data_IF_755162877754
#
_entry.id   IF_755162877754
#
_cell.length_a   1.000
_cell.length_b   1.000
_cell.length_c   1.000
_cell.angle_alpha   90.00
_cell.angle_beta   90.00
_cell.angle_gamma   90.00
#
_symmetry.space_group_name_H-M   'P 1'
#
loop_
_entity.id
_entity.type
_entity.pdbx_description
1 polymer ?
#
# COMPACT_ATOMS: atom_id res chain seq x y z
N UNK A 1 7.29 13.38 -2.12
CA UNK A 1 7.38 13.28 -1.35
C UNK A 1 6.15 13.47 -0.41
N UNK A 2 5.92 13.23 0.95
CA UNK A 2 4.45 13.86 1.58
C UNK A 2 5.28 14.20 2.70
N UNK A 3 4.90 15.66 3.32
CA UNK A 3 5.24 16.31 4.40
C UNK A 3 4.40 15.92 5.53
N UNK A 4 4.51 14.67 6.76
CA UNK A 4 3.35 14.02 7.43
C UNK A 4 3.50 14.47 8.83
N UNK A 5 2.29 15.25 9.76
CA UNK A 5 2.76 15.45 10.58
C UNK A 5 3.24 15.15 11.89
N UNK A 6 4.39 14.80 12.66
CA UNK A 6 4.77 14.35 13.43
C UNK A 6 5.87 13.47 12.94
N UNK A 7 6.09 13.34 12.17
CA UNK A 7 6.93 12.40 11.23
C UNK A 7 7.77 13.29 10.45
N UNK A 8 7.35 14.37 9.48
CA UNK A 8 8.16 14.81 8.93
C UNK A 8 8.19 14.72 6.95
N UNK A 9 9.37 14.52 6.41
CA UNK A 9 9.29 13.93 4.85
C UNK A 9 9.42 12.66 4.79
N UNK A 10 8.56 11.82 4.34
CA UNK A 10 8.16 10.84 3.51
C UNK A 10 8.02 10.44 2.12
N UNK A 11 8.55 9.63 1.81
CA UNK A 11 8.51 9.12 0.53
C UNK A 11 7.27 7.92 0.45
N UNK A 12 6.11 8.66 -0.52
CA UNK A 12 5.15 7.88 -0.28
C UNK A 12 4.89 7.37 -2.25
N UNK A 13 4.52 6.11 -2.36
CA UNK A 13 4.20 5.87 -3.44
C UNK A 13 2.75 5.45 -3.47
N UNK A 14 1.99 6.21 -4.88
CA UNK A 14 0.49 6.22 -4.76
C UNK A 14 0.32 5.04 -6.25
N UNK A 15 -0.24 3.99 -5.99
CA UNK A 15 -0.59 3.27 -6.66
C UNK A 15 -2.26 2.95 -6.93
N UNK A 16 -2.23 2.72 -8.22
CA UNK A 16 -4.01 2.22 -8.17
C UNK A 16 -4.04 0.54 -8.54
N UNK A 17 -5.06 -0.15 -7.98
CA UNK A 17 -5.67 -1.73 -8.35
C UNK A 17 -6.81 -1.71 -8.27
N UNK A 18 -7.93 -1.15 -8.47
CA UNK A 18 -9.49 -1.15 -8.22
C UNK A 18 -9.82 0.09 -7.32
N UNK A 19 -8.66 0.80 -6.28
CA UNK A 19 -8.61 1.89 -5.73
C UNK A 19 -7.31 2.46 -5.56
N UNK A 20 -7.46 3.65 -5.46
CA UNK A 20 -5.93 4.31 -5.28
C UNK A 20 -5.42 4.08 -3.50
N UNK A 21 -4.05 3.81 -3.29
CA UNK A 21 -3.80 3.51 -2.03
C UNK A 21 -2.27 4.44 -1.88
N UNK A 22 -2.08 4.88 -0.60
CA UNK A 22 -0.67 5.40 -0.19
C UNK A 22 -0.20 4.38 0.23
N UNK A 23 1.54 4.39 -0.43
CA UNK A 23 2.11 2.92 -0.23
C UNK A 23 3.29 3.39 1.08
N UNK A 24 3.76 3.07 2.15
CA UNK A 24 4.78 3.24 2.26
C UNK A 24 5.32 1.92 3.80
N UNK A 25 6.52 1.95 3.72
CA UNK A 25 7.19 1.23 4.63
C UNK A 25 6.62 1.99 5.94
N UNK A 26 6.39 0.76 7.14
CA UNK A 26 6.54 1.48 8.44
C UNK A 26 7.79 1.50 9.03
N UNK A 27 8.97 0.97 8.29
CA UNK A 27 10.13 1.49 8.99
C UNK A 27 10.38 3.07 8.87
N UNK A 28 10.04 3.68 7.98
CA UNK A 28 10.33 5.02 7.28
C UNK A 28 9.45 6.12 8.91
N UNK A 29 8.66 5.15 9.77
CA UNK A 29 8.53 6.01 11.18
C UNK A 29 8.92 5.44 12.40
N UNK A 30 9.73 4.51 12.05
CA UNK A 30 10.34 3.80 13.26
C UNK A 30 9.79 2.63 13.74
N UNK A 31 9.09 2.01 13.43
CA UNK A 31 8.10 1.05 13.25
C UNK A 31 8.25 -0.72 12.75
N UNK A 32 7.82 -1.59 13.33
CA UNK A 32 7.86 -2.28 12.77
C UNK A 32 6.97 -3.29 12.79
N UNK A 33 6.41 -3.46 11.59
CA UNK A 33 4.52 -3.86 11.28
C UNK A 33 4.46 -4.81 12.52
N UNK A 34 5.31 -5.91 12.76
CA UNK A 34 4.97 -6.99 13.00
C UNK A 34 4.88 -7.43 14.38
N UNK A 35 5.31 -6.22 15.37
CA UNK A 35 5.68 -6.50 16.44
C UNK A 35 4.90 -4.77 17.10
N UNK A 36 4.76 -4.30 16.72
CA UNK A 36 3.79 -2.88 17.08
C UNK A 36 2.44 -2.96 17.51
N UNK A 37 1.87 -2.11 18.30
CA UNK A 37 0.29 -2.83 18.47
C UNK A 37 -0.04 -1.59 17.23
N UNK A 38 -1.05 -2.57 16.87
CA UNK A 38 -2.22 -1.91 15.73
C UNK A 38 -2.51 -0.47 15.87
N UNK A 39 -3.01 -0.16 17.02
CA UNK A 39 -3.22 1.30 17.18
C UNK A 39 -2.15 2.47 16.56
N UNK A 40 -0.64 2.09 16.99
CA UNK A 40 0.33 2.84 16.32
C UNK A 40 0.62 3.02 14.98
N UNK A 41 -0.06 1.99 14.43
CA UNK A 41 -0.42 1.49 12.79
C UNK A 41 -1.23 2.18 12.18
N UNK A 42 -2.40 2.13 12.83
CA UNK A 42 -4.28 3.21 12.46
C UNK A 42 -3.56 4.41 12.17
N UNK A 43 -2.79 5.01 13.56
CA UNK A 43 -2.34 6.35 13.52
C UNK A 43 -1.71 6.74 12.10
N UNK A 44 -0.33 5.96 12.77
CA UNK A 44 0.55 6.31 11.41
C UNK A 44 -0.42 6.22 9.73
N UNK A 45 -0.49 5.37 9.70
CA UNK A 45 -1.73 5.17 8.17
C UNK A 45 -3.08 6.52 8.40
N UNK A 46 -3.50 6.70 9.22
CA UNK A 46 -4.40 7.95 9.02
C UNK A 46 -3.55 9.08 8.63
N UNK A 47 -2.49 9.35 9.69
CA UNK A 47 -1.69 11.03 9.37
C UNK A 47 -0.95 10.84 8.16
N UNK A 48 -0.75 9.49 7.31
CA UNK A 48 -0.43 9.61 6.01
C UNK A 48 -1.20 9.77 5.09
N UNK A 49 -2.63 9.38 5.33
CA UNK A 49 -3.68 9.13 4.30
C UNK A 49 -3.89 11.13 4.17
N UNK A 50 -4.25 11.41 5.34
CA UNK A 50 -4.60 12.93 5.65
C UNK A 50 -3.56 13.66 5.20
N UNK A 51 -2.41 13.06 5.31
CA UNK A 51 -1.00 14.25 4.35
C UNK A 51 -0.90 14.29 3.28
N UNK A 52 -1.45 12.64 2.22
CA UNK A 52 -1.54 13.03 1.43
C UNK A 52 -2.65 13.59 0.99
N UNK A 53 -3.82 13.20 1.22
CA UNK A 53 -4.77 14.22 0.44
C UNK A 53 -4.82 15.53 0.75
N UNK A 54 -3.72 16.27 2.17
CA UNK A 54 -4.05 17.78 2.12
C UNK A 54 -2.96 18.41 0.70
N UNK A 55 -2.17 17.88 0.24
CA UNK A 55 -0.83 18.12 -0.66
C UNK A 55 -1.06 17.44 -2.01
N UNK A 56 -1.81 16.39 -2.34
CA UNK A 56 -1.80 15.79 -3.75
C UNK A 56 -3.27 15.76 -4.07
N UNK A 57 -4.09 15.80 -5.00
CA UNK A 57 -4.88 15.78 -5.87
C UNK A 57 -4.72 14.48 -6.54
N UNK A 58 -5.67 13.69 -6.14
CA UNK A 58 -5.68 12.09 -7.01
C UNK A 58 -6.49 12.64 -7.93
N UNK A 59 -6.84 11.77 -9.48
CA UNK A 59 -7.85 11.60 -10.14
C UNK A 59 -7.43 10.39 -11.26
N UNK A 60 -8.54 9.51 -11.69
CA UNK A 60 -8.19 8.77 -12.46
C UNK A 60 -8.33 8.96 -13.60
N UNK A 61 -7.68 8.59 -14.66
CA UNK A 61 -7.67 9.27 -16.09
C UNK A 61 -9.62 8.64 -16.67
N UNK A 62 -9.96 7.90 -16.48
CA UNK A 62 -10.75 7.24 -16.99
C UNK A 62 -12.48 7.55 -16.18
N UNK A 63 -11.99 7.80 -14.98
CA UNK A 63 -13.71 7.73 -14.12
C UNK A 63 -13.24 8.48 -12.87
N UNK A 64 -13.96 10.13 -13.21
CA UNK A 64 -13.88 10.80 -12.01
C UNK A 64 -14.36 10.05 -10.43
N UNK A 65 -15.37 9.49 -10.66
CA UNK A 65 -15.52 8.56 -8.96
C UNK A 65 -15.09 7.25 -8.46
N UNK A 66 -13.61 7.22 -9.13
CA UNK A 66 -12.62 6.63 -8.74
C UNK A 66 -11.59 7.52 -8.70
N UNK A 67 -11.60 9.15 -8.67
CA UNK A 67 -10.73 9.80 -8.03
C UNK A 67 -10.58 10.69 -6.66
N UNK A 68 -10.64 9.33 -5.80
CA UNK A 68 -10.10 9.53 -4.51
C UNK A 68 -9.16 8.64 -4.05
N UNK A 69 -8.15 8.74 -2.93
CA UNK A 69 -7.64 8.28 -2.21
C UNK A 69 -8.56 7.57 -1.27
N UNK A 70 -8.30 6.02 -1.62
CA UNK A 70 -8.92 4.76 -0.52
C UNK A 70 -8.84 5.18 0.90
N UNK A 71 -7.11 4.66 0.91
CA UNK A 71 -6.17 4.77 2.24
C UNK A 71 -5.14 4.87 1.86
N UNK A 72 -4.11 4.14 3.09
CA UNK A 72 -2.99 3.79 3.60
C UNK A 72 -2.71 2.24 3.56
N UNK A 73 -1.55 1.94 3.07
CA UNK A 73 -1.32 0.83 3.08
C UNK A 73 0.13 0.78 3.96
N UNK A 74 0.61 0.21 5.39
CA UNK A 74 1.61 0.37 5.68
C UNK A 74 2.46 -1.25 5.32
N UNK A 75 3.39 -1.35 4.74
CA UNK A 75 4.48 -2.79 4.52
C UNK A 75 5.09 -2.72 5.34
N UNK A 76 6.03 -4.00 5.09
CA UNK A 76 7.00 -4.56 6.19
C UNK A 76 8.87 -4.01 5.18
N UNK A 77 8.13 -3.04 4.18
CA UNK A 77 9.49 -2.91 3.33
C UNK A 77 10.07 -3.62 2.56
N UNK A 78 9.42 -4.94 2.69
CA UNK A 78 10.25 -6.01 1.74
C UNK A 78 10.00 -6.58 0.62
N UNK A 79 9.30 -5.23 -0.35
CA UNK A 79 8.83 -5.69 -1.72
C UNK A 79 9.92 -6.09 -2.94
N UNK A 80 11.24 -6.20 -2.59
CA UNK A 80 11.72 -6.94 -3.49
C UNK A 80 11.41 -8.16 -3.58
N UNK A 81 11.41 -8.98 -4.60
CA UNK A 81 10.88 -10.43 -4.86
C UNK A 81 11.73 -11.32 -3.89
N UNK A 82 10.70 -12.18 -3.22
CA UNK A 82 11.35 -13.60 -2.05
C UNK A 82 10.07 -14.83 -2.40
N UNK A 83 10.40 -16.02 -2.15
CA UNK A 83 9.44 -16.84 -2.13
C UNK A 83 8.87 -16.76 -0.43
N UNK A 84 9.36 -16.03 0.24
CA UNK A 84 8.91 -15.77 1.84
C UNK A 84 7.72 -14.29 1.57
N UNK A 85 6.41 -14.64 1.93
CA UNK A 85 5.36 -13.26 2.05
C UNK A 85 6.01 -11.83 2.94
N UNK A 86 5.71 -10.88 1.86
CA UNK A 86 5.27 -9.71 2.46
C UNK A 86 4.20 -9.36 3.42
N UNK A 87 4.53 -8.83 4.53
CA UNK A 87 3.49 -8.41 5.34
C UNK A 87 3.02 -6.86 4.52
N UNK A 88 1.46 -6.89 5.39
CA UNK A 88 0.80 -5.19 5.48
C UNK A 88 -0.32 -5.43 6.24
N UNK A 89 -0.91 -3.95 6.71
CA UNK A 89 -2.04 -3.64 7.22
C UNK A 89 -2.57 -2.50 6.06
N UNK A 90 -3.42 -2.45 5.99
CA UNK A 90 -4.35 -1.77 4.88
C UNK A 90 -4.91 -1.21 6.44
N UNK A 91 -4.96 0.42 6.12
CA UNK A 91 -5.86 1.65 6.96
C UNK A 91 -6.55 2.56 6.07
N UNK A 92 -8.45 2.17 6.35
CA UNK A 92 -9.11 3.05 4.72
C UNK A 92 -9.99 3.62 5.55
N UNK A 93 -11.07 4.19 4.85
CA UNK A 93 -12.46 5.02 5.78
C UNK A 93 -11.79 6.25 6.96
N UNK A 94 -12.76 5.42 8.22
CA UNK A 94 -12.63 5.98 9.55
C UNK A 94 -12.05 5.17 10.05
N UNK A 95 -10.77 4.80 9.93
CA UNK A 95 -10.03 4.47 10.78
C UNK A 95 -9.87 2.74 10.54
N UNK A 96 -10.54 2.38 9.89
CA UNK A 96 -10.81 0.80 9.82
C UNK A 96 -9.70 -0.20 9.17
N UNK A 97 -9.82 -1.27 9.84
CA UNK A 97 -8.46 -2.11 9.40
C UNK A 97 -9.01 -3.50 8.47
N UNK A 98 -8.15 -3.32 7.27
CA UNK A 98 -8.71 -4.60 6.18
C UNK A 98 -7.66 -5.70 7.17
N UNK A 99 -8.73 -6.95 7.60
CA UNK A 99 -8.07 -8.17 8.17
C UNK A 99 -7.42 -9.27 7.25
N UNK A 100 -7.99 -8.79 5.39
CA UNK A 100 -7.33 -9.36 4.34
C UNK A 100 -5.75 -8.95 4.36
N UNK A 101 -5.10 -9.64 3.33
CA UNK A 101 -4.48 -8.92 3.01
C UNK A 101 -4.48 -7.06 1.75
N UNK A 102 -5.68 -7.05 2.00
CA UNK A 102 -6.91 -6.27 0.93
C UNK A 102 -6.23 -6.72 -0.54
N UNK A 103 -7.16 -6.95 -1.35
CA UNK A 103 -6.85 -7.63 -2.53
C UNK A 103 -6.53 -6.77 -3.53
N UNK A 104 -7.19 -5.43 -3.60
CA UNK A 104 -7.68 -4.39 -4.56
C UNK A 104 -5.81 -3.58 -4.10
N UNK A 105 -5.43 -3.56 -2.83
CA UNK A 105 -4.06 -3.24 -2.33
C UNK A 105 -3.03 -4.05 -2.72
N UNK A 106 -3.22 -5.15 -2.69
CA UNK A 106 -2.16 -6.57 -3.16
C UNK A 106 -2.15 -6.22 -4.99
N UNK A 107 -3.21 -5.74 -5.88
CA UNK A 107 -3.39 -5.64 -7.28
C UNK A 107 -2.13 -4.45 -7.27
N UNK A 108 -2.61 -3.11 -6.53
CA UNK A 108 -1.85 -2.00 -6.57
C UNK A 108 -0.23 -2.57 -6.36
N UNK A 109 -0.07 -3.00 -5.07
CA UNK A 109 1.65 -3.36 -5.09
C UNK A 109 1.78 -4.08 -6.16
N UNK A 110 1.27 -5.10 -7.00
CA UNK A 110 1.95 -5.68 -8.21
C UNK A 110 2.19 -4.85 -9.41
N UNK A 111 1.58 -3.72 -9.41
CA UNK A 111 1.84 -3.12 -10.48
C UNK A 111 2.78 -2.36 -9.95
N UNK A 112 3.06 -1.51 -8.89
CA UNK A 112 3.82 -0.80 -7.93
C UNK A 112 5.59 -1.62 -8.44
N UNK A 113 5.28 -3.08 -7.49
CA UNK A 113 6.52 -3.80 -7.82
C UNK A 113 7.03 -3.88 -9.19
N UNK A 114 6.02 -4.40 -10.01
CA UNK A 114 6.36 -3.83 -11.42
C UNK A 114 6.74 -3.17 -11.99
N UNK A 115 6.75 -2.54 -11.77
CA UNK A 115 7.07 -0.81 -12.13
C UNK A 115 8.32 -0.21 -12.09
N UNK A 116 8.86 -0.59 -10.39
CA UNK A 116 9.96 -0.62 -9.78
C UNK A 116 10.85 -1.73 -10.17
N UNK A 117 10.50 -2.50 -10.87
CA UNK A 117 11.79 -4.42 -11.49
C UNK A 117 11.70 -5.12 -10.81
N UNK A 118 11.10 -5.03 -9.21
CA UNK A 118 11.17 -6.33 -8.43
C UNK A 118 10.33 -7.15 -8.39
N UNK A 119 9.58 -7.21 -9.26
CA UNK A 119 8.75 -8.08 -9.81
C UNK A 119 8.56 -8.36 -11.08
N UNK A 120 8.88 -9.63 -11.86
CA UNK A 120 9.06 -10.04 -12.96
C UNK A 120 6.92 -10.64 -13.83
N UNK A 121 7.24 -10.76 -14.77
CA UNK A 121 5.56 -10.97 -15.50
C UNK A 121 5.36 -12.29 -15.07
N UNK A 122 4.25 -12.50 -14.58
CA UNK A 122 3.76 -14.19 -13.99
C UNK A 122 4.66 -14.73 -13.09
N UNK A 123 5.45 -13.45 -12.51
CA UNK A 123 6.08 -13.91 -10.74
C UNK A 123 5.08 -13.96 -9.64
N UNK A 124 4.60 -14.63 -9.02
CA UNK A 124 3.68 -14.65 -8.30
C UNK A 124 4.37 -14.72 -6.79
N UNK A 125 3.87 -13.36 -6.48
CA UNK A 125 4.15 -12.89 -5.12
C UNK A 125 3.05 -13.61 -4.11
N UNK A 126 3.62 -13.28 -2.83
CA UNK A 126 2.99 -13.55 -1.33
C UNK A 126 2.87 -12.56 -0.55
N UNK A 127 1.95 -12.30 0.08
CA UNK A 127 1.07 -11.08 0.69
C UNK A 127 0.28 -11.60 2.10
N UNK A 128 0.71 -11.07 3.08
CA UNK A 128 0.08 -11.52 4.29
C UNK A 128 -0.31 -10.44 5.13
N UNK A 129 -1.54 -10.37 5.47
CA UNK A 129 -2.25 -9.91 6.42
C UNK A 129 -1.29 -9.70 7.94
N UNK A 130 -1.37 -8.66 8.51
CA UNK A 130 -0.59 -8.53 10.29
C UNK A 130 -1.90 -8.77 10.80
N UNK A 131 -2.87 -8.56 10.55
CA UNK A 131 -4.34 -8.03 11.32
C UNK A 131 -4.85 -10.02 11.58
N UNK A 132 -4.74 -10.56 10.34
CA UNK A 132 -5.08 -11.88 10.89
C UNK A 132 -4.27 -13.05 10.29
N UNK A 133 -2.91 -12.99 10.16
CA UNK A 133 -2.41 -14.24 9.34
C UNK A 133 -2.37 -14.57 7.96
N UNK A 134 -3.88 -14.15 7.54
CA UNK A 134 -4.54 -14.56 6.00
C UNK A 134 -3.17 -14.11 5.03
N UNK A 135 -3.37 -14.90 3.69
CA UNK A 135 -2.35 -14.63 2.48
C UNK A 135 -3.21 -14.84 1.54
N UNK A 136 -2.55 -13.68 0.85
CA UNK A 136 -3.16 -13.75 -0.55
C UNK A 136 -1.77 -14.07 -1.32
N UNK A 137 -2.17 -14.35 -3.02
CA UNK A 137 -0.64 -14.81 -3.71
C UNK A 137 -1.47 -13.23 -4.93
N UNK A 138 -0.56 -13.09 -5.54
CA UNK A 138 -0.99 -12.45 -7.14
C UNK A 138 0.15 -12.45 -7.98
N UNK A 139 0.37 -12.32 -9.30
CA UNK A 139 1.08 -11.96 -10.27
C UNK A 139 0.37 -10.88 -11.84
N UNK A 140 1.78 -10.27 -11.89
CA UNK A 140 0.95 -9.53 -13.40
C UNK A 140 0.96 -10.14 -14.30
N UNK A 141 0.05 -10.42 -14.93
CA UNK A 141 -0.07 -11.10 -16.23
C UNK A 141 0.00 -10.85 -17.65
N UNK A 142 -0.13 -9.16 -17.48
CA UNK A 142 0.31 -8.82 -19.02
C UNK A 142 0.39 -7.58 -18.59
N UNK A 143 1.28 -6.65 -19.72
CA UNK A 143 0.65 -5.34 -19.72
C UNK A 143 -0.29 -4.89 -20.69
N UNK A 144 -0.75 -3.67 -19.98
CA UNK A 144 -2.04 -2.37 -21.10
C UNK A 144 -0.77 -1.49 -22.27
N UNK A 145 -1.39 -1.43 -23.24
CA UNK A 145 -0.71 -0.31 -23.93
C UNK A 145 -0.65 0.73 -23.38
N UNK A 146 0.59 1.47 -22.94
CA UNK A 146 0.13 3.29 -22.07
C UNK A 146 -0.64 4.02 -23.70
N UNK A 147 -1.53 4.55 -22.44
CA UNK A 147 -2.44 5.83 -23.24
C UNK A 147 -1.76 6.71 -23.55
#
# INVERSE_FOLDING_TARGET
MVDVPGHGKVVVDIAYGGAFYALVSAEKFGLDICSVKTRDLVNTASAVTEAVKAQFKITHPDNEDLSFLYGTILTDGKDAYSEEPTSNICVFADEQVDRSPTGSGVTARIALQYHKGLLKLNQTRIFKSIATGSVFTGKSVRLLDPF
#
